data_IF_859503493447
#
_entry.id   IF_859503493447
#
_cell.length_a   1.000
_cell.length_b   1.000
_cell.length_c   1.000
_cell.angle_alpha   90.00
_cell.angle_beta   90.00
_cell.angle_gamma   90.00
#
_symmetry.space_group_name_H-M   'P 1'
#
loop_
_entity.id
_entity.type
_entity.pdbx_description
1 polymer ?
#
# COMPACT_ATOMS: atom_id res chain seq x y z
N UNK A 1 -6.84 10.01 21.47
CA UNK A 1 -5.33 10.85 21.04
C UNK A 1 -4.98 9.40 19.69
N UNK A 2 -5.83 8.51 18.90
CA UNK A 2 -5.48 7.57 18.15
C UNK A 2 -5.86 8.00 16.57
N UNK A 3 -6.94 8.93 16.20
CA UNK A 3 -7.26 8.98 14.93
C UNK A 3 -6.92 9.85 14.11
N UNK A 4 -5.78 11.43 14.96
CA UNK A 4 -5.59 12.27 14.06
C UNK A 4 -4.99 12.26 13.08
N UNK A 5 -3.51 10.55 13.28
CA UNK A 5 -2.50 10.35 12.62
C UNK A 5 -2.79 10.14 11.25
N UNK A 6 -4.20 9.43 11.05
CA UNK A 6 -4.69 8.71 10.01
C UNK A 6 -5.55 9.43 9.00
N UNK A 7 -6.17 10.50 9.41
CA UNK A 7 -6.74 11.29 8.71
C UNK A 7 -5.47 12.41 7.79
N UNK A 8 -4.31 12.69 8.81
CA UNK A 8 -2.99 13.06 8.23
C UNK A 8 -2.72 12.89 6.65
N UNK A 9 -2.24 11.27 6.66
CA UNK A 9 -1.72 10.35 5.81
C UNK A 9 -2.78 10.46 4.73
N UNK A 10 -4.19 10.23 4.92
CA UNK A 10 -5.40 10.68 3.99
C UNK A 10 -5.08 11.67 3.56
N UNK A 11 -5.33 12.90 4.19
CA UNK A 11 -4.89 14.12 3.19
C UNK A 11 -3.74 14.64 2.54
N UNK A 12 -2.65 13.72 2.67
CA UNK A 12 -1.26 14.00 1.90
C UNK A 12 -1.64 13.37 0.16
N UNK A 13 -2.75 12.21 0.46
CA UNK A 13 -3.12 11.62 -0.84
C UNK A 13 -4.22 12.67 -1.55
N UNK A 14 -4.88 13.64 -0.64
CA UNK A 14 -6.17 13.87 -1.41
C UNK A 14 -5.82 15.61 -1.77
N UNK A 15 -4.49 15.83 -1.57
CA UNK A 15 -3.94 17.06 -2.41
C UNK A 15 -3.31 16.98 -3.50
N UNK A 16 -3.52 15.99 -3.92
CA UNK A 16 -3.10 15.22 -5.80
C UNK A 16 -1.66 15.80 -6.30
N UNK A 17 -0.81 16.02 -5.32
CA UNK A 17 0.71 16.82 -5.45
C UNK A 17 1.28 15.06 -6.03
N UNK A 18 0.95 14.87 -6.99
CA UNK A 18 1.58 14.24 -8.29
C UNK A 18 1.06 13.14 -9.43
N UNK A 19 -0.36 13.18 -9.75
CA UNK A 19 -0.94 12.67 -11.26
C UNK A 19 -1.11 10.86 -11.11
N UNK A 20 -1.92 10.86 -11.96
CA UNK A 20 -2.68 9.76 -12.48
C UNK A 20 -3.63 8.63 -11.87
N UNK A 21 -4.57 8.98 -11.43
CA UNK A 21 -6.26 8.22 -11.46
C UNK A 21 -6.54 7.48 -12.84
N UNK A 22 -5.72 6.81 -13.39
CA UNK A 22 -5.78 6.48 -15.20
C UNK A 22 -4.87 4.52 -15.68
N UNK A 23 -5.17 3.98 -14.10
CA UNK A 23 -4.85 2.59 -14.43
C UNK A 23 -5.66 1.94 -14.18
N UNK A 24 -6.48 1.67 -14.65
CA UNK A 24 -7.54 0.39 -14.27
C UNK A 24 -7.18 -0.89 -14.05
N UNK A 25 -5.83 -1.31 -13.76
CA UNK A 25 -5.21 -2.37 -13.77
C UNK A 25 -4.08 -2.89 -12.20
N UNK A 26 -4.00 -1.63 -11.62
CA UNK A 26 -3.37 -1.76 -10.29
C UNK A 26 -3.89 -1.52 -8.83
N UNK A 27 -4.47 -2.24 -8.21
CA UNK A 27 -5.24 -2.45 -7.38
C UNK A 27 -4.83 -1.14 -6.33
N UNK A 28 -5.37 -0.43 -5.67
CA UNK A 28 -5.74 0.42 -4.71
C UNK A 28 -4.51 0.30 -3.37
N UNK A 29 -3.26 0.93 -3.14
CA UNK A 29 -2.77 0.49 -2.10
C UNK A 29 -3.40 0.50 -0.66
N UNK A 30 -4.60 1.60 -0.67
CA UNK A 30 -5.08 0.92 0.32
C UNK A 30 -6.23 -0.06 0.71
N UNK A 31 -6.88 -0.58 -0.77
CA UNK A 31 -7.59 -1.74 -0.77
C UNK A 31 -6.32 -3.34 -0.35
N UNK A 32 -5.49 -3.10 -0.94
CA UNK A 32 -4.46 -4.06 -1.11
C UNK A 32 -4.05 -4.05 0.52
N UNK A 33 -3.72 -2.63 0.72
CA UNK A 33 -3.25 -2.69 2.83
C UNK A 33 -4.04 -3.08 3.72
N UNK A 34 -5.55 -2.90 3.37
CA UNK A 34 -6.87 -4.06 4.11
C UNK A 34 -7.04 -4.77 4.07
N UNK A 35 -6.87 -5.29 2.51
CA UNK A 35 -6.91 -7.05 2.70
C UNK A 35 -5.51 -7.89 3.08
N UNK A 36 -4.49 -7.57 3.25
CA UNK A 36 -3.20 -7.63 3.47
C UNK A 36 -2.99 -7.82 5.35
N UNK A 37 -3.63 -6.62 5.68
CA UNK A 37 -4.08 -6.96 7.47
C UNK A 37 -4.89 -7.66 7.53
N UNK A 38 -5.76 -8.61 6.76
CA UNK A 38 -6.67 -9.70 7.11
C UNK A 38 -6.57 -10.48 6.95
N UNK A 39 -5.39 -10.98 6.70
CA UNK A 39 -4.49 -12.17 6.44
C UNK A 39 -4.37 -12.93 5.06
N UNK A 40 -5.29 -11.89 3.47
CA UNK A 40 -5.13 -12.23 2.65
C UNK A 40 -3.93 -12.65 1.85
N UNK A 41 -3.48 -13.43 1.86
CA UNK A 41 -1.85 -13.64 0.73
C UNK A 41 -1.56 -12.98 -0.51
N UNK A 42 -3.10 -13.23 -0.99
CA UNK A 42 -2.47 -12.28 -2.41
C UNK A 42 -2.24 -10.53 -2.61
N UNK A 43 -3.18 -9.96 -1.54
CA UNK A 43 -2.73 -9.16 -0.91
C UNK A 43 -1.84 -8.50 -0.37
N UNK A 44 -1.38 -9.50 1.01
CA UNK A 44 0.28 -9.36 1.03
C UNK A 44 1.13 -9.21 0.36
N UNK A 45 1.50 -10.33 -0.91
CA UNK A 45 2.01 -10.55 -1.55
C UNK A 45 2.12 -9.30 -2.75
N UNK A 46 1.06 -8.94 -3.09
CA UNK A 46 0.56 -7.60 -3.99
C UNK A 46 1.37 -6.36 -3.13
N UNK A 47 0.98 -6.17 -1.40
CA UNK A 47 1.97 -5.18 -0.97
C UNK A 47 3.22 -5.03 -0.89
N UNK A 48 3.95 -6.23 -0.66
CA UNK A 48 4.93 -6.64 -0.69
C UNK A 48 5.67 -6.09 -2.20
N UNK A 49 5.20 -6.73 -3.12
CA UNK A 49 5.58 -6.38 -4.61
C UNK A 49 5.73 -4.88 -4.81
N UNK A 50 4.11 -3.79 -4.17
CA UNK A 50 4.35 -2.57 -4.52
C UNK A 50 5.76 -1.83 -3.79
N UNK A 51 5.84 -2.28 -2.34
CA UNK A 51 7.22 -1.97 -1.83
C UNK A 51 8.42 -2.23 -2.19
N UNK A 52 8.60 -3.38 -2.75
CA UNK A 52 9.60 -3.99 -3.67
C UNK A 52 10.02 -2.91 -5.02
N UNK A 53 8.83 -2.72 -5.81
CA UNK A 53 9.00 -1.97 -6.39
C UNK A 53 8.88 -0.65 -7.10
N UNK A 54 8.47 0.13 -5.96
CA UNK A 54 7.81 1.29 -5.26
C UNK A 54 6.90 1.76 -6.16
N UNK A 55 5.85 0.75 -6.24
CA UNK A 55 4.63 1.39 -7.36
C UNK A 55 3.37 1.84 -6.36
N UNK A 56 3.12 3.27 -6.41
CA UNK A 56 2.40 3.94 -5.53
C UNK A 56 3.01 4.19 -4.31
N UNK A 57 4.38 3.74 -3.60
CA UNK A 57 4.81 3.91 -2.53
C UNK A 57 6.18 4.30 -2.68
N UNK A 58 6.81 4.64 -2.03
CA UNK A 58 8.31 4.55 -1.48
C UNK A 58 8.86 3.32 -1.61
N UNK A 59 9.97 3.11 -2.58
CA UNK A 59 10.63 1.65 -2.20
C UNK A 59 10.96 1.55 -0.95
N UNK A 60 10.90 -0.14 -0.21
CA UNK A 60 11.27 -0.56 0.97
C UNK A 60 11.45 -1.73 1.01
N UNK A 61 12.29 -2.11 0.48
CA UNK A 61 12.79 -3.60 0.37
C UNK A 61 12.64 -4.52 2.09
N UNK A 62 12.86 -3.73 2.71
CA UNK A 62 12.76 -4.57 4.40
C UNK A 62 11.08 -4.58 4.39
N UNK A 63 10.37 -3.86 4.25
CA UNK A 63 9.22 -3.72 4.51
C UNK A 63 8.16 -4.87 3.37
N UNK A 64 9.05 -4.79 2.09
CA UNK A 64 8.93 -6.01 0.80
C UNK A 64 8.81 -7.28 1.58
N UNK A 65 9.81 -7.35 2.22
CA UNK A 65 10.21 -9.34 2.64
C UNK A 65 9.38 -9.52 3.42
N UNK A 66 9.02 -8.48 4.83
CA UNK A 66 8.32 -8.81 6.03
C UNK A 66 6.67 -9.32 5.10
N UNK A 67 6.16 -8.17 4.38
CA UNK A 67 4.90 -8.31 3.60
C UNK A 67 5.14 -9.81 2.94
N UNK A 68 5.58 -10.39 1.79
CA UNK A 68 6.28 -11.32 0.94
C UNK A 68 6.14 -12.62 2.29
N UNK A 69 6.86 -12.53 2.87
CA UNK A 69 6.79 -13.58 4.24
C UNK A 69 5.72 -13.80 4.79
N UNK A 70 5.15 -12.53 5.12
CA UNK A 70 3.23 -13.30 5.68
C UNK A 70 2.11 -13.86 4.09
N UNK A 71 2.66 -13.69 3.26
CA UNK A 71 1.93 -14.66 2.10
C UNK A 71 2.33 -15.86 2.28
N UNK A 72 1.81 -16.94 3.25
CA UNK A 72 1.67 -17.83 3.51
C UNK A 72 0.49 -18.46 3.03
#
# INVERSE_FOLDING_TARGET
MKQTVKWLAAALIALGLNQAVWADDVSDFRENLQAAAQGNAAAQYNLGAMYYKGHGVRQDRALAQEWLGKAC
#
